data_IF_097328266188
#
_entry.id   IF_097328266188
#
_cell.length_a   1.000
_cell.length_b   1.000
_cell.length_c   1.000
_cell.angle_alpha   90.00
_cell.angle_beta   90.00
_cell.angle_gamma   90.00
#
_symmetry.space_group_name_H-M   'P 1'
#
loop_
_entity.id
_entity.type
_entity.pdbx_description
1 polymer ?
#
# COMPACT_ATOMS: atom_id res chain seq x y z
N UNK A 1 6.16 16.16 -0.78
CA UNK A 1 4.77 15.93 -1.52
C UNK A 1 4.35 16.06 -0.57
N UNK A 2 2.61 16.87 0.02
CA UNK A 2 2.05 17.13 1.22
C UNK A 2 1.34 15.68 1.24
N UNK A 3 0.66 15.17 2.45
CA UNK A 3 -0.04 13.94 2.62
C UNK A 3 -1.44 14.09 1.71
N UNK A 4 -1.65 14.97 1.78
CA UNK A 4 -3.25 14.93 0.88
C UNK A 4 -3.07 14.85 -0.76
N UNK A 5 -1.83 15.26 -1.14
CA UNK A 5 -1.55 15.65 -2.73
C UNK A 5 -1.15 13.82 -3.00
N UNK A 6 -0.61 12.92 -1.89
CA UNK A 6 -0.08 11.72 -2.01
C UNK A 6 -1.50 10.62 -2.06
N UNK A 7 -2.45 11.08 -0.86
CA UNK A 7 -3.92 10.56 -1.24
C UNK A 7 -4.32 10.60 -2.54
N UNK A 8 -4.44 11.57 -2.59
CA UNK A 8 -5.40 11.90 -3.80
C UNK A 8 -5.11 11.18 -5.23
N UNK A 9 -3.85 10.91 -5.29
CA UNK A 9 -2.73 10.50 -6.39
C UNK A 9 -2.74 9.24 -6.24
N UNK A 10 -2.84 8.46 -4.94
CA UNK A 10 -2.14 7.11 -5.58
C UNK A 10 -3.04 5.80 -4.31
N UNK A 11 -4.10 6.72 -3.72
CA UNK A 11 -5.42 5.62 -3.04
C UNK A 11 -5.72 5.02 -4.09
N UNK A 12 -6.08 4.39 -5.32
CA UNK A 12 -6.66 4.08 -5.81
C UNK A 12 -5.76 2.80 -6.16
N UNK A 13 -4.23 2.54 -5.72
CA UNK A 13 -3.46 1.27 -5.61
C UNK A 13 -3.89 0.69 -4.42
N UNK A 14 -3.93 1.38 -3.84
CA UNK A 14 -5.00 0.53 -2.19
C UNK A 14 -6.04 -0.29 -2.31
N UNK A 15 -7.24 0.32 -3.36
CA UNK A 15 -8.33 -0.15 -3.24
C UNK A 15 -8.42 -1.38 -4.40
N UNK A 16 -7.46 -0.96 -6.11
CA UNK A 16 -7.12 -2.07 -6.41
C UNK A 16 -6.47 -3.55 -5.77
N UNK A 17 -5.76 -3.15 -5.04
CA UNK A 17 -4.84 -4.23 -4.32
C UNK A 17 -6.43 -5.10 -3.83
N UNK A 18 -6.63 -4.20 -2.43
CA UNK A 18 -7.99 -5.29 -1.63
C UNK A 18 -9.14 -5.99 -2.37
N UNK A 19 -9.29 -5.50 -3.33
CA UNK A 19 -10.35 -5.86 -4.61
C UNK A 19 -9.62 -6.93 -5.06
N UNK A 20 -8.30 -6.95 -5.45
CA UNK A 20 -7.75 -8.15 -6.50
C UNK A 20 -7.21 -9.31 -5.39
N UNK A 21 -7.18 -9.13 -4.53
CA UNK A 21 -6.96 -9.75 -3.22
C UNK A 21 -8.68 -10.58 -2.50
N UNK A 22 -9.79 -10.16 -2.91
CA UNK A 22 -10.94 -10.09 -2.90
C UNK A 22 -11.25 -9.73 -1.19
N UNK A 23 -10.44 -9.00 -0.86
CA UNK A 23 -10.82 -8.59 0.99
C UNK A 23 -12.16 -8.18 0.86
N UNK A 24 -12.95 -8.10 0.89
CA UNK A 24 -14.31 -8.06 1.43
C UNK A 24 -14.72 -8.07 3.69
N UNK A 25 -13.98 -9.12 4.44
CA UNK A 25 -13.84 -8.65 5.31
C UNK A 25 -12.59 -8.35 5.88
N UNK A 26 -12.80 -7.15 7.27
CA UNK A 26 -12.37 -5.98 7.37
C UNK A 26 -11.72 -5.52 6.82
N UNK A 27 -11.95 -5.01 5.37
CA UNK A 27 -11.78 -4.28 4.67
C UNK A 27 -11.00 -2.94 4.69
N UNK A 28 -11.76 -2.05 6.26
CA UNK A 28 -11.62 -0.43 6.33
C UNK A 28 -10.21 -0.93 7.03
N UNK A 29 -10.03 -1.99 7.99
CA UNK A 29 -8.91 -2.04 8.82
C UNK A 29 -7.31 -2.37 7.80
N UNK A 30 -7.61 -3.29 6.73
CA UNK A 30 -6.71 -3.45 5.85
C UNK A 30 -6.22 -2.25 4.93
N UNK A 31 -7.05 -1.40 4.62
CA UNK A 31 -7.09 0.06 4.27
C UNK A 31 -6.29 0.86 4.75
N UNK A 32 -6.40 1.33 6.17
CA UNK A 32 -6.00 2.04 6.69
C UNK A 32 -4.33 1.91 7.12
N UNK A 33 -4.39 0.03 7.04
CA UNK A 33 -2.84 -0.06 7.02
C UNK A 33 -2.20 -0.33 6.62
N UNK A 34 -2.62 -0.04 4.99
CA UNK A 34 -1.41 0.05 3.82
C UNK A 34 -1.69 1.48 3.49
N UNK A 35 -2.97 2.15 3.81
CA UNK A 35 -2.68 3.59 4.02
C UNK A 35 -1.43 4.67 4.64
N UNK A 36 -1.40 4.05 6.02
CA UNK A 36 0.16 4.08 6.98
C UNK A 36 1.21 3.82 5.77
N UNK A 37 1.15 2.88 5.48
CA UNK A 37 2.05 2.25 4.95
C UNK A 37 2.78 2.27 3.65
N UNK A 38 1.62 3.15 2.84
CA UNK A 38 2.02 3.94 1.34
C UNK A 38 2.51 5.13 1.84
N UNK A 39 1.80 5.87 2.95
CA UNK A 39 2.59 7.37 3.64
C UNK A 39 4.34 7.00 4.11
N UNK A 40 4.49 5.88 4.26
CA UNK A 40 6.03 5.66 4.89
C UNK A 40 6.57 5.20 3.56
N UNK A 41 6.19 4.69 3.02
CA UNK A 41 6.84 4.68 1.45
C UNK A 41 7.39 5.66 0.63
N UNK A 42 6.04 6.99 0.69
CA UNK A 42 6.49 7.93 0.51
C UNK A 42 7.55 8.75 0.45
N UNK A 43 7.55 8.67 1.88
CA UNK A 43 8.97 9.40 3.01
C UNK A 43 9.87 9.22 2.71
N UNK A 44 10.33 7.65 2.23
CA UNK A 44 11.48 6.93 2.21
C UNK A 44 11.85 6.95 0.95
N UNK A 45 11.17 7.37 -0.19
CA UNK A 45 11.80 6.84 -1.86
C UNK A 45 12.50 7.84 -2.14
N UNK A 46 13.41 7.06 -2.67
CA UNK A 46 14.16 7.54 -3.73
C UNK A 46 14.51 7.42 -4.95
N UNK A 47 14.22 8.25 -5.67
CA UNK A 47 14.16 8.58 -7.07
C UNK A 47 15.58 7.94 -8.10
N UNK A 48 17.04 8.05 -7.10
CA UNK A 48 17.88 7.12 -8.05
C UNK A 48 18.01 5.46 -7.57
N UNK A 49 16.91 5.09 -6.97
CA UNK A 49 17.02 3.67 -6.66
C UNK A 49 16.04 3.19 -7.44
N UNK A 50 14.87 3.56 -8.02
CA UNK A 50 13.51 3.15 -8.25
C UNK A 50 12.88 4.09 -9.67
N UNK A 51 12.22 3.31 -10.50
CA UNK A 51 11.95 3.96 -11.80
C UNK A 51 10.84 4.82 -11.90
N UNK A 52 10.12 4.70 -10.99
CA UNK A 52 8.60 5.77 -10.76
C UNK A 52 8.18 5.32 -9.23
N UNK A 53 7.57 6.17 -8.55
CA UNK A 53 6.87 6.63 -7.27
C UNK A 53 5.80 5.36 -7.78
N UNK A 54 5.14 5.52 -8.48
CA UNK A 54 3.80 4.63 -8.73
C UNK A 54 4.27 3.78 -8.75
N UNK A 55 5.23 2.93 -9.42
CA UNK A 55 5.41 1.33 -9.32
C UNK A 55 6.42 0.74 -8.03
N UNK A 56 7.37 1.59 -7.57
CA UNK A 56 7.52 1.90 -6.45
C UNK A 56 6.38 0.72 -5.38
N UNK A 57 5.37 2.25 -5.31
CA UNK A 57 4.31 1.87 -3.97
C UNK A 57 3.54 0.85 -4.54
N UNK A 58 3.44 0.26 -5.66
CA UNK A 58 2.50 -0.89 -6.04
C UNK A 58 2.93 -2.16 -5.80
N UNK A 59 4.10 -2.00 -5.70
CA UNK A 59 5.24 -3.52 -5.43
C UNK A 59 5.49 -3.77 -3.83
N UNK A 60 5.55 -2.40 -3.40
CA UNK A 60 5.92 -2.45 -1.90
C UNK A 60 4.34 -2.75 -1.27
N UNK A 61 3.14 -2.16 -1.38
CA UNK A 61 2.35 -2.40 -0.94
C UNK A 61 1.28 -3.97 -1.07
N UNK A 62 1.79 -4.30 -2.05
CA UNK A 62 1.70 -5.82 -2.58
C UNK A 62 2.28 -6.81 -1.43
N UNK A 63 3.01 -6.64 -1.88
CA UNK A 63 4.22 -7.31 -0.66
C UNK A 63 4.02 -7.27 0.96
N UNK A 64 4.28 -5.95 1.43
CA UNK A 64 3.29 -5.36 2.85
C UNK A 64 2.30 -6.61 2.78
N UNK A 65 1.15 -6.11 1.98
CA UNK A 65 -0.22 -7.14 1.97
C UNK A 65 -0.38 -8.30 2.54
N UNK A 66 0.44 -9.20 1.06
CA UNK A 66 1.02 -10.89 1.04
C UNK A 66 1.27 -10.97 2.79
N UNK A 67 2.36 -10.59 3.35
CA UNK A 67 3.34 -10.57 4.66
C UNK A 67 2.24 -10.62 5.60
N UNK A 68 1.01 -9.25 5.71
CA UNK A 68 0.04 -9.36 6.57
C UNK A 68 -0.68 -10.99 6.59
N UNK A 69 -1.01 -11.08 5.41
CA UNK A 69 -1.63 -12.37 5.24
C UNK A 69 -0.59 -13.42 6.23
N UNK A 70 0.39 -13.80 5.68
CA UNK A 70 0.81 -15.16 6.02
C UNK A 70 1.09 -14.66 7.81
N UNK A 71 1.41 -13.51 8.28
CA UNK A 71 1.10 -13.45 9.60
C UNK A 71 -0.08 -13.68 10.25
N UNK A 72 -1.30 -13.63 9.99
CA UNK A 72 -2.44 -14.00 10.69
C UNK A 72 -2.70 -15.45 10.21
N UNK A 73 -2.49 -16.21 9.49
CA UNK A 73 -2.45 -17.62 9.14
C UNK A 73 -1.29 -18.23 10.28
N UNK A 74 -0.74 -17.84 11.18
CA UNK A 74 0.18 -18.09 12.25
C UNK A 74 -0.06 -17.71 13.23
N UNK A 75 -1.53 -16.65 13.76
CA UNK A 75 -1.81 -16.51 15.08
C UNK A 75 -2.94 -16.92 15.29
#
# INVERSE_FOLDING_TARGET
MKFKEAYEKYNKIIHYLLKSYQITYNYDEFYECLHIKMWQLILNFDEQQSSSLHSYLFIRLKFYLIDTFRKKVFD
#
